data_IF_544498726576
#
_entry.id   IF_544498726576
#
_cell.length_a   1.000
_cell.length_b   1.000
_cell.length_c   1.000
_cell.angle_alpha   90.00
_cell.angle_beta   90.00
_cell.angle_gamma   90.00
#
_symmetry.space_group_name_H-M   'P 1'
#
loop_
_entity.id
_entity.type
_entity.pdbx_description
1 polymer ?
#
# COMPACT_ATOMS: atom_id res chain seq x y z
N UNK A 1 -13.47 4.94 0.82
CA UNK A 1 -12.91 5.92 0.64
C UNK A 1 -11.58 6.05 0.38
N UNK A 2 -11.19 6.93 -1.26
CA UNK A 2 -9.72 7.21 -1.46
C UNK A 2 -8.86 7.00 -0.56
N UNK A 3 -7.61 7.08 -1.00
CA UNK A 3 -6.49 7.02 -0.35
C UNK A 3 -6.32 8.79 -0.51
N UNK A 4 -6.46 8.90 -1.12
CA UNK A 4 -6.27 10.77 -1.35
C UNK A 4 -7.57 11.23 -0.38
N UNK A 5 -8.67 11.26 -0.17
CA UNK A 5 -9.56 11.53 0.46
C UNK A 5 -9.10 11.43 2.06
N UNK A 6 -8.09 10.16 2.51
CA UNK A 6 -7.76 10.40 3.75
C UNK A 6 -6.26 10.69 4.04
N UNK A 7 -5.77 10.37 3.25
CA UNK A 7 -5.08 12.06 3.44
C UNK A 7 -5.34 13.46 3.79
N UNK A 8 -5.91 13.70 3.04
CA UNK A 8 -6.78 15.10 3.39
C UNK A 8 -7.50 14.80 4.16
N UNK A 9 -8.04 14.26 4.69
CA UNK A 9 -8.96 14.09 5.95
C UNK A 9 -7.66 13.70 7.53
N UNK A 10 -6.52 12.97 7.12
CA UNK A 10 -5.05 13.12 8.32
C UNK A 10 -4.55 14.86 8.35
N UNK A 11 -4.79 15.49 6.84
CA UNK A 11 -4.17 16.84 6.73
C UNK A 11 -4.74 17.61 7.73
N UNK A 12 -6.12 17.73 7.14
CA UNK A 12 -6.77 18.31 7.61
C UNK A 12 -7.30 18.17 9.70
N UNK A 13 -6.76 17.00 9.92
CA UNK A 13 -6.75 16.53 11.42
C UNK A 13 -5.63 17.18 11.79
N UNK A 14 -4.21 17.52 11.13
CA UNK A 14 -3.40 17.92 11.57
C UNK A 14 -3.73 19.27 11.84
N UNK A 15 -4.06 19.89 10.77
CA UNK A 15 -4.17 21.86 10.83
C UNK A 15 -5.52 21.93 12.57
N UNK A 16 -6.27 21.37 12.90
CA UNK A 16 -6.94 21.18 13.43
C UNK A 16 -6.12 21.37 14.76
N UNK A 17 -5.49 20.42 15.19
CA UNK A 17 -4.65 20.16 16.32
C UNK A 17 -3.49 21.47 15.95
N UNK A 18 -2.97 21.29 15.45
CA UNK A 18 -1.33 22.84 15.34
C UNK A 18 -2.61 24.13 15.88
N UNK A 19 -3.70 24.04 15.04
CA UNK A 19 -4.62 25.41 15.49
C UNK A 19 -5.03 25.61 17.28
N UNK A 20 -5.46 23.92 17.26
CA UNK A 20 -5.15 24.14 19.45
C UNK A 20 -4.49 24.46 19.94
N UNK A 21 -3.29 23.95 19.74
CA UNK A 21 -2.25 24.18 20.09
C UNK A 21 -1.66 25.15 20.10
N UNK A 22 -1.85 26.12 18.69
CA UNK A 22 -1.47 27.71 18.60
C UNK A 22 -2.09 28.65 19.54
N UNK A 23 -3.32 28.19 19.37
CA UNK A 23 -4.35 29.33 20.36
C UNK A 23 -4.36 28.79 22.13
N UNK A 24 -4.12 27.26 22.40
CA UNK A 24 -3.74 27.63 23.71
C UNK A 24 -2.16 28.04 24.09
N UNK A 25 -1.29 28.21 23.44
CA UNK A 25 -0.46 29.09 23.92
C UNK A 25 -0.08 30.59 23.60
N UNK A 26 -1.55 31.09 23.06
CA UNK A 26 -1.42 32.69 22.55
C UNK A 26 -2.82 32.96 24.29
N UNK A 27 -3.38 32.02 24.56
CA UNK A 27 -4.16 32.08 25.72
C UNK A 27 -3.30 32.30 26.88
N UNK A 28 -2.74 31.25 27.11
CA UNK A 28 -1.06 31.58 28.07
C UNK A 28 -0.49 32.50 27.91
N UNK A 29 0.00 33.07 26.68
CA UNK A 29 0.63 34.39 26.59
C UNK A 29 -0.20 35.64 26.09
N UNK A 30 -0.73 36.00 26.35
CA UNK A 30 -2.01 37.46 25.64
C UNK A 30 -0.86 38.59 25.52
N UNK A 31 -0.36 38.85 25.98
CA UNK A 31 1.06 39.92 26.04
C UNK A 31 2.34 39.76 25.11
N UNK A 32 2.35 38.94 24.49
CA UNK A 32 3.46 38.74 23.75
C UNK A 32 3.91 39.65 22.42
N UNK A 33 4.19 40.37 22.61
CA UNK A 33 3.95 41.22 21.10
C UNK A 33 5.18 41.37 19.91
N UNK A 34 4.41 40.94 19.19
CA UNK A 34 5.62 41.31 17.60
C UNK A 34 6.04 40.38 17.53
N UNK A 35 7.10 39.15 18.30
CA UNK A 35 8.00 38.09 18.43
C UNK A 35 6.84 36.79 17.66
N UNK A 36 5.62 36.47 18.28
CA UNK A 36 4.75 35.62 18.57
C UNK A 36 4.11 35.12 17.08
N UNK A 37 3.57 36.79 16.27
CA UNK A 37 2.97 36.64 15.31
C UNK A 37 4.11 35.72 14.12
N UNK A 38 5.07 36.48 13.54
CA UNK A 38 6.03 35.94 12.84
C UNK A 38 6.54 34.82 13.04
N UNK A 39 6.44 34.55 14.16
CA UNK A 39 7.10 32.66 14.50
C UNK A 39 6.37 31.79 13.94
N UNK A 40 4.62 32.40 14.66
CA UNK A 40 3.91 31.54 15.10
C UNK A 40 3.10 31.13 13.19
N UNK A 41 3.59 32.39 12.08
CA UNK A 41 3.20 32.30 10.28
C UNK A 41 4.46 31.09 10.54
N UNK A 42 5.41 32.03 10.83
CA UNK A 42 7.03 31.09 10.15
C UNK A 42 6.54 29.63 10.34
N UNK A 43 6.45 29.36 11.95
CA UNK A 43 6.48 27.95 12.30
C UNK A 43 5.44 26.65 12.18
N UNK A 44 3.98 28.06 11.39
CA UNK A 44 3.14 27.30 10.39
C UNK A 44 3.32 27.05 9.23
N UNK A 45 3.85 27.76 9.03
CA UNK A 45 4.31 27.94 6.75
C UNK A 45 5.61 26.63 6.87
N UNK A 46 6.42 26.65 7.71
CA UNK A 46 7.45 25.26 7.73
C UNK A 46 7.27 23.95 8.07
N UNK A 47 6.10 24.14 9.70
CA UNK A 47 5.63 22.67 10.06
C UNK A 47 4.50 22.12 9.50
N UNK A 48 3.46 22.83 9.37
CA UNK A 48 2.35 22.36 9.19
C UNK A 48 1.85 22.48 8.11
N UNK A 49 1.93 23.77 7.22
CA UNK A 49 1.44 23.86 5.65
C UNK A 49 2.66 23.78 4.72
N UNK A 50 3.79 23.04 4.75
CA UNK A 50 4.46 22.62 3.85
C UNK A 50 3.82 21.60 2.72
N UNK A 51 3.66 20.90 3.72
CA UNK A 51 2.49 19.12 2.76
C UNK A 51 1.32 20.05 2.03
N UNK A 52 0.28 21.24 2.54
CA UNK A 52 -0.60 21.46 2.20
C UNK A 52 -0.27 22.15 0.75
N UNK A 53 0.64 22.90 1.10
CA UNK A 53 0.95 24.15 -0.17
C UNK A 53 1.70 23.45 -1.19
N UNK A 54 2.15 22.33 -0.79
CA UNK A 54 2.87 21.58 -1.78
C UNK A 54 2.15 20.80 -2.97
N UNK A 55 1.25 20.22 -1.81
CA UNK A 55 0.58 18.85 -2.43
C UNK A 55 -0.57 19.79 -3.64
N UNK A 56 -0.92 20.69 -3.12
CA UNK A 56 -1.34 22.33 -3.84
C UNK A 56 -0.86 22.22 -5.16
N UNK A 57 0.16 22.77 -5.35
CA UNK A 57 1.28 23.11 -6.14
C UNK A 57 2.05 22.20 -6.92
N UNK A 58 1.93 20.89 -6.79
CA UNK A 58 1.82 19.85 -7.05
C UNK A 58 0.77 19.25 -8.15
N UNK A 59 -0.79 19.87 -8.11
CA UNK A 59 -1.76 20.04 -8.56
C UNK A 59 -2.27 18.41 -8.69
N UNK A 60 -1.93 17.66 -7.65
CA UNK A 60 -2.46 15.76 -7.94
C UNK A 60 -3.87 15.82 -6.76
N UNK A 61 -4.67 16.91 -7.18
CA UNK A 61 -6.12 16.33 -6.60
C UNK A 61 -7.10 15.63 -7.73
N UNK A 62 -6.82 14.38 -7.91
CA UNK A 62 -7.88 13.68 -8.78
C UNK A 62 -8.76 13.87 -9.31
N UNK A 63 -10.03 13.55 -7.73
CA UNK A 63 -11.20 13.99 -7.62
C UNK A 63 -11.91 15.08 -7.33
N UNK A 64 -12.72 15.82 -8.57
CA UNK A 64 -12.96 17.06 -8.78
C UNK A 64 -14.38 17.03 -7.42
N UNK A 65 -14.31 16.17 -6.89
CA UNK A 65 -15.19 17.06 -5.53
C UNK A 65 -14.57 16.74 -4.41
N UNK A 66 -13.18 16.08 -4.22
CA UNK A 66 -12.43 16.15 -3.55
C UNK A 66 -11.96 17.58 -2.81
N UNK A 67 -11.38 17.87 -4.39
CA UNK A 67 -10.93 19.17 -4.86
C UNK A 67 -11.79 20.57 -4.16
N UNK A 68 -12.96 20.32 -4.74
CA UNK A 68 -14.34 21.01 -3.97
C UNK A 68 -14.27 21.55 -2.51
N UNK A 69 -14.22 19.83 -2.28
CA UNK A 69 -13.93 20.41 -0.33
C UNK A 69 -12.64 20.37 0.23
N UNK A 70 -11.16 20.33 -0.73
CA UNK A 70 -9.77 20.76 -0.17
C UNK A 70 -10.11 22.78 -0.43
N UNK A 71 -9.94 22.71 -1.73
CA UNK A 71 -10.06 24.56 -1.94
C UNK A 71 -10.11 25.09 -1.11
N UNK A 72 -11.61 25.20 -0.44
CA UNK A 72 -11.67 26.42 0.65
C UNK A 72 -10.74 26.47 1.91
N UNK A 73 -10.05 25.54 2.29
CA UNK A 73 -9.49 25.33 3.41
C UNK A 73 -8.21 26.02 3.18
N UNK A 74 -7.51 25.45 1.53
CA UNK A 74 -6.20 25.72 1.32
C UNK A 74 -6.26 27.75 1.10
N UNK A 75 -7.66 27.82 0.13
CA UNK A 75 -7.57 29.14 0.11
C UNK A 75 -7.63 30.30 1.24
N UNK A 76 -8.17 29.34 2.39
CA UNK A 76 -8.34 30.30 4.03
C UNK A 76 -6.45 30.22 4.35
N UNK A 77 -6.01 28.95 4.37
CA UNK A 77 -4.68 29.39 5.09
C UNK A 77 -3.87 29.86 4.19
N UNK A 78 -3.85 30.31 2.84
CA UNK A 78 -3.08 31.05 2.06
C UNK A 78 -3.60 32.65 2.77
N UNK A 79 -4.47 32.91 2.66
CA UNK A 79 -5.40 34.14 3.12
C UNK A 79 -4.59 34.52 4.25
N UNK A 80 -4.83 33.28 4.88
CA UNK A 80 -4.08 33.52 6.75
C UNK A 80 -2.85 33.86 6.61
N UNK A 81 -1.84 33.08 5.48
CA UNK A 81 -0.40 33.05 5.53
C UNK A 81 0.17 35.03 5.26
N UNK A 82 -0.61 35.22 4.00
CA UNK A 82 -0.42 36.52 3.13
C UNK A 82 -1.12 37.88 4.05
N UNK A 83 -2.16 37.42 5.13
CA UNK A 83 -2.51 38.56 6.06
C UNK A 83 -1.77 39.36 7.25
N UNK A 84 -1.63 40.00 7.14
CA UNK A 84 -0.80 41.22 8.43
C UNK A 84 -2.46 41.11 9.02
N UNK A 85 -1.48 40.38 10.46
CA UNK A 85 -2.14 40.62 11.83
C UNK A 85 -1.61 41.88 12.84
N UNK A 86 -2.77 42.65 13.00
CA UNK A 86 -2.40 44.39 13.98
C UNK A 86 -2.85 43.69 15.32
N UNK A 87 -3.32 42.34 15.81
CA UNK A 87 -3.90 41.95 16.85
C UNK A 87 -3.25 40.04 17.09
N UNK A 88 -2.90 39.77 18.63
CA UNK A 88 -3.35 38.34 18.78
C UNK A 88 -4.51 38.01 18.87
N UNK A 89 -5.84 38.69 18.55
CA UNK A 89 -7.04 38.94 18.34
C UNK A 89 -7.30 38.02 17.36
N UNK A 90 -7.08 39.53 15.99
CA UNK A 90 -7.26 38.76 14.94
C UNK A 90 -6.49 37.07 14.23
N UNK A 91 -5.38 36.99 14.99
CA UNK A 91 -4.73 36.23 14.55
C UNK A 91 -5.98 34.69 14.93
N UNK A 92 -5.99 34.51 16.53
CA UNK A 92 -6.78 33.30 16.61
C UNK A 92 -8.17 33.46 16.27
N UNK A 93 -8.77 34.55 15.86
CA UNK A 93 -10.02 34.33 14.92
C UNK A 93 -9.74 33.78 13.45
N UNK A 94 -8.98 34.44 13.03
CA UNK A 94 -8.45 33.27 11.77
C UNK A 94 -7.98 31.96 12.21
N UNK A 95 -7.15 31.77 12.97
CA UNK A 95 -7.13 30.77 12.90
C UNK A 95 -7.90 29.37 13.56
N UNK A 96 -9.57 30.38 13.95
CA UNK A 96 -10.70 29.69 14.56
C UNK A 96 -11.61 29.47 13.18
N UNK A 97 -11.41 30.43 12.16
CA UNK A 97 -11.80 30.37 10.51
C UNK A 97 -11.41 29.09 9.85
N UNK A 98 -9.99 28.89 10.02
CA UNK A 98 -9.48 27.83 9.33
C UNK A 98 -9.35 26.37 9.95
N UNK A 99 -9.76 25.95 11.73
CA UNK A 99 -10.28 25.01 12.06
C UNK A 99 -11.71 24.75 11.74
N UNK A 100 -12.37 25.50 12.18
CA UNK A 100 -13.86 25.28 11.56
C UNK A 100 -13.77 24.86 9.83
N UNK A 101 -13.45 25.63 8.70
CA UNK A 101 -13.13 24.83 7.30
C UNK A 101 -12.48 23.68 7.67
N UNK A 102 -11.37 23.26 7.88
CA UNK A 102 -10.81 21.87 8.40
C UNK A 102 -12.04 21.29 8.76
N UNK A 103 -12.83 21.29 9.88
CA UNK A 103 -13.80 20.89 10.60
C UNK A 103 -14.59 20.22 9.58
N UNK A 104 -15.44 21.29 8.67
CA UNK A 104 -16.45 21.31 7.71
C UNK A 104 -15.85 20.31 6.55
N UNK A 105 -14.59 20.57 6.40
CA UNK A 105 -14.04 19.49 4.73
C UNK A 105 -13.72 17.88 5.22
N UNK A 106 -13.24 17.94 7.12
CA UNK A 106 -13.52 16.42 7.35
C UNK A 106 -15.01 15.52 7.41
N UNK A 107 -15.83 16.82 7.89
CA UNK A 107 -17.11 16.32 8.03
C UNK A 107 -17.83 15.82 6.25
N UNK A 108 -17.30 16.43 5.61
CA UNK A 108 -17.51 16.89 3.97
C UNK A 108 -17.06 15.22 3.23
N UNK A 109 -15.41 15.14 3.69
CA UNK A 109 -14.91 13.70 3.47
C UNK A 109 -15.57 12.50 4.01
N UNK A 110 -16.02 12.59 5.10
CA UNK A 110 -16.57 11.34 5.89
C UNK A 110 -18.00 10.69 5.76
N UNK A 111 -18.61 12.11 4.91
CA UNK A 111 -20.33 11.44 3.90
C UNK A 111 -19.61 11.65 2.38
N UNK A 112 -18.93 11.76 2.29
CA UNK A 112 -18.49 11.70 0.48
C UNK A 112 -19.18 10.49 0.17
N UNK A 113 -20.06 10.33 -0.33
CA UNK A 113 -20.42 8.70 -0.98
C UNK A 113 -18.99 8.33 -2.12
N UNK A 114 -18.44 7.07 -2.09
CA UNK A 114 -17.78 6.18 -2.69
C UNK A 114 -18.15 6.64 -4.63
N UNK A 115 -18.16 7.55 -4.74
CA UNK A 115 -18.25 7.95 -6.31
C UNK A 115 -17.02 7.88 -7.39
N UNK A 116 -16.12 6.99 -6.71
CA UNK A 116 -14.72 7.02 -7.83
C UNK A 116 -15.30 6.88 -9.20
N UNK A 117 -14.83 7.25 -10.07
CA UNK A 117 -14.82 6.95 -11.49
C UNK A 117 -13.83 5.25 -11.61
N UNK A 118 -14.44 4.91 -12.66
CA UNK A 118 -13.20 3.39 -13.00
C UNK A 118 -11.99 3.95 -13.24
N UNK A 119 -12.04 5.02 -14.47
CA UNK A 119 -10.65 5.40 -14.82
C UNK A 119 -10.08 6.19 -13.58
N UNK A 120 -10.21 6.72 -12.68
CA UNK A 120 -9.42 7.08 -10.89
C UNK A 120 -8.79 6.18 -10.15
N UNK A 121 -9.57 5.16 -10.51
CA UNK A 121 -9.44 3.65 -9.69
C UNK A 121 -7.66 3.18 -10.33
N UNK A 122 -8.15 2.89 -11.87
CA UNK A 122 -7.06 2.88 -12.73
C UNK A 122 -5.76 3.59 -12.39
N UNK A 123 -6.11 5.06 -13.10
CA UNK A 123 -5.04 6.09 -13.00
C UNK A 123 -4.07 5.91 -11.36
N UNK A 124 -4.79 5.69 -10.20
CA UNK A 124 -4.08 5.74 -8.52
C UNK A 124 -3.52 4.50 -8.64
N UNK A 125 -3.96 3.54 -9.21
CA UNK A 125 -3.43 1.70 -9.46
C UNK A 125 -2.24 1.88 -10.00
N UNK A 126 -2.04 2.56 -11.39
CA UNK A 126 -1.22 2.36 -12.49
C UNK A 126 0.23 3.57 -11.62
N UNK A 127 -0.34 4.21 -10.92
CA UNK A 127 0.66 5.54 -10.30
C UNK A 127 1.23 5.01 -9.23
N UNK A 128 0.87 3.88 -8.53
CA UNK A 128 1.10 3.21 -6.92
C UNK A 128 2.06 2.01 -7.68
N UNK A 129 1.27 1.55 -8.95
CA UNK A 129 2.60 0.51 -8.97
C UNK A 129 3.39 0.76 -9.80
N UNK A 130 3.47 1.81 -10.28
CA UNK A 130 5.15 2.47 -11.11
C UNK A 130 5.98 3.14 -10.21
N UNK A 131 5.33 3.91 -9.04
CA UNK A 131 5.86 4.69 -8.31
C UNK A 131 6.91 3.13 -6.94
N UNK A 132 6.28 2.42 -6.65
CA UNK A 132 6.67 1.01 -5.73
C UNK A 132 7.53 0.51 -6.53
N UNK A 133 7.32 0.14 -7.81
CA UNK A 133 8.58 -0.69 -8.96
C UNK A 133 9.61 0.34 -8.79
N UNK A 134 9.71 1.62 -8.98
CA UNK A 134 10.91 2.42 -8.95
C UNK A 134 11.25 2.31 -7.45
N UNK A 135 11.13 2.20 -6.44
CA UNK A 135 11.66 1.62 -5.33
C UNK A 135 11.92 0.78 -5.39
N UNK A 136 11.47 -0.36 -5.28
CA UNK A 136 12.15 -1.69 -5.76
C UNK A 136 13.39 -1.44 -6.31
N UNK A 137 13.21 -1.38 -7.74
CA UNK A 137 14.49 -0.82 -8.92
C UNK A 137 15.37 -0.07 -8.11
N UNK A 138 15.37 1.08 -7.20
CA UNK A 138 16.06 2.08 -6.85
C UNK A 138 16.68 1.61 -5.39
N UNK A 139 16.32 0.60 -4.80
CA UNK A 139 16.78 0.08 -3.23
C UNK A 139 18.04 -0.87 -3.35
N UNK A 140 18.77 -1.28 -5.17
CA UNK A 140 19.75 -1.41 -4.95
C UNK A 140 20.92 -0.11 -5.75
N UNK A 141 20.14 0.48 -6.45
CA UNK A 141 21.24 1.56 -6.95
C UNK A 141 21.78 2.36 -5.77
N UNK A 142 20.87 2.61 -4.74
CA UNK A 142 21.63 3.73 -4.00
C UNK A 142 22.98 3.18 -3.04
N UNK A 143 22.85 1.92 -2.82
CA UNK A 143 23.87 0.88 -1.80
C UNK A 143 24.86 0.41 -3.04
N UNK A 144 24.75 0.25 -4.53
CA UNK A 144 25.65 0.14 -5.42
C UNK A 144 26.62 1.20 -5.70
N UNK A 145 25.70 2.39 -5.55
CA UNK A 145 26.62 3.78 -5.96
C UNK A 145 27.07 3.90 -4.95
N UNK A 146 27.30 3.46 -3.92
CA UNK A 146 27.93 4.15 -2.36
C UNK A 146 29.27 3.45 -2.41
N UNK A 147 28.84 1.34 -2.97
CA UNK A 147 30.06 0.44 -2.64
C UNK A 147 31.03 1.25 -3.92
N UNK A 148 30.57 1.31 -5.20
CA UNK A 148 31.08 1.50 -6.17
C UNK A 148 31.73 3.00 -5.89
N UNK A 149 31.60 4.20 -4.80
CA UNK A 149 32.43 5.62 -4.69
C UNK A 149 33.62 5.19 -3.47
N UNK A 150 33.41 3.43 -3.16
CA UNK A 150 34.25 3.20 -1.87
C UNK A 150 35.92 3.60 -2.77
N UNK A 151 36.48 4.41 -2.02
CA UNK A 151 37.89 4.55 -2.01
C UNK A 151 39.00 3.33 -1.41
N UNK A 152 39.87 3.16 -1.81
CA UNK A 152 40.90 2.48 -1.00
C UNK A 152 41.39 2.58 0.05
N UNK A 153 41.02 3.59 0.52
CA UNK A 153 41.64 4.07 2.01
C UNK A 153 40.28 3.90 2.74
N UNK A 154 39.53 4.08 2.32
CA UNK A 154 38.05 3.82 3.02
C UNK A 154 38.47 2.07 3.86
N UNK A 155 37.78 2.08 5.09
CA UNK A 155 37.74 1.04 5.59
C UNK A 155 36.74 -0.12 4.93
N UNK A 156 37.20 -1.53 6.12
CA UNK A 156 36.49 -2.61 5.26
C UNK A 156 35.46 -3.10 5.57
N UNK A 157 34.68 -2.40 6.30
CA UNK A 157 33.55 -2.54 7.00
C UNK A 157 32.47 -1.44 6.72
N UNK A 158 31.14 -1.75 6.22
CA UNK A 158 30.14 -0.71 6.01
C UNK A 158 29.13 -0.79 7.37
N UNK A 159 29.05 0.44 7.56
CA UNK A 159 28.07 0.79 9.13
C UNK A 159 26.38 0.99 8.83
N UNK A 160 25.50 0.21 9.13
CA UNK A 160 24.39 0.14 8.39
C UNK A 160 23.67 1.66 8.83
N UNK A 161 23.94 2.19 10.11
CA UNK A 161 22.94 2.82 11.04
C UNK A 161 23.89 4.20 10.85
N UNK A 162 24.92 4.34 9.99
CA UNK A 162 26.10 5.39 9.82
C UNK A 162 25.78 5.89 7.72
N UNK A 163 25.76 4.62 7.41
CA UNK A 163 25.78 4.57 6.16
C UNK A 163 26.91 4.91 5.57
N UNK A 164 28.09 4.63 6.19
CA UNK A 164 30.06 4.96 5.92
C UNK A 164 30.46 4.18 6.36
N UNK A 165 31.57 3.58 5.29
CA UNK A 165 32.75 2.80 5.79
C UNK A 165 33.57 2.96 7.24
N UNK A 166 34.36 1.81 7.69
CA UNK A 166 34.99 2.08 9.04
C UNK A 166 36.00 1.03 9.29
N UNK A 167 36.95 1.42 9.88
CA UNK A 167 37.99 0.36 9.32
C UNK A 167 37.79 -1.18 10.53
N UNK A 168 36.91 -1.16 11.31
CA UNK A 168 36.60 -1.86 12.85
C UNK A 168 35.48 -2.34 12.33
N UNK A 169 35.31 -3.93 12.81
CA UNK A 169 34.32 -5.20 12.94
C UNK A 169 33.27 -4.49 13.96
N UNK A 170 32.21 -4.49 13.93
CA UNK A 170 30.96 -4.83 14.94
C UNK A 170 29.57 -5.06 14.40
N UNK A 171 29.06 -4.88 15.40
CA UNK A 171 27.34 -4.74 15.51
C UNK A 171 26.85 -3.66 14.40
N UNK A 172 25.98 -4.18 13.92
CA UNK A 172 25.27 -3.38 12.50
C UNK A 172 26.58 -2.74 11.47
N UNK A 173 27.50 -3.69 11.70
CA UNK A 173 28.63 -3.43 10.12
C UNK A 173 28.76 -5.07 9.90
N UNK A 174 28.88 -4.82 8.13
CA UNK A 174 28.95 -5.56 7.64
C UNK A 174 30.17 -5.69 6.37
N UNK A 175 31.29 -6.82 6.58
CA UNK A 175 32.04 -6.57 5.43
C UNK A 175 31.42 -6.40 4.46
N UNK A 176 32.32 -5.42 3.58
CA UNK A 176 32.37 -4.48 2.01
C UNK A 176 32.18 -6.09 1.44
N UNK A 177 32.76 -7.26 0.90
CA UNK A 177 33.17 -8.29 0.00
C UNK A 177 31.84 -8.99 0.70
N UNK A 178 31.07 -9.42 1.83
CA UNK A 178 30.02 -10.17 1.97
C UNK A 178 29.10 -9.26 1.30
N UNK A 179 28.82 -7.81 1.24
CA UNK A 179 28.05 -6.86 1.29
C UNK A 179 27.52 -7.11 -0.79
N UNK A 180 29.21 -6.65 -0.93
CA UNK A 180 29.07 -7.13 -2.74
C UNK A 180 28.40 -7.86 -3.13
N UNK A 181 28.72 -9.58 -2.02
CA UNK A 181 28.80 -10.92 -2.69
C UNK A 181 27.04 -10.36 -2.20
N UNK A 182 26.14 -10.53 -1.48
CA UNK A 182 24.52 -10.03 -1.08
C UNK A 182 24.18 -9.51 -2.42
N UNK A 183 24.48 -8.47 -3.35
CA UNK A 183 24.11 -7.45 -4.51
C UNK A 183 24.16 -7.91 -5.50
N UNK A 184 26.01 -8.49 -5.99
CA UNK A 184 26.20 -8.72 -7.30
C UNK A 184 25.40 -9.86 -7.50
N UNK A 185 24.54 -10.72 -8.77
CA UNK A 185 24.20 -11.65 -9.37
C UNK A 185 25.09 -12.22 -10.22
N UNK A 186 25.40 -13.40 -9.70
CA UNK A 186 25.92 -14.45 -10.99
C UNK A 186 27.29 -14.30 -10.43
N UNK A 187 28.43 -14.04 -9.48
CA UNK A 187 29.52 -14.20 -9.07
C UNK A 187 29.53 -15.95 -8.30
N UNK A 188 30.26 -16.73 -8.38
CA UNK A 188 31.00 -17.59 -8.01
C UNK A 188 31.96 -16.64 -6.98
N UNK A 189 30.95 -15.86 -6.17
CA UNK A 189 32.14 -15.83 -5.09
C UNK A 189 33.33 -16.22 -4.13
N UNK A 190 34.40 -16.15 -3.92
CA UNK A 190 35.07 -16.81 -2.62
C UNK A 190 35.02 -15.81 -1.35
N UNK A 191 34.48 -16.21 -0.32
CA UNK A 191 34.02 -15.41 0.96
C UNK A 191 35.09 -15.83 1.78
N UNK A 192 36.03 -15.11 2.27
CA UNK A 192 36.90 -15.50 3.13
C UNK A 192 36.55 -16.11 4.46
N UNK A 193 35.66 -16.17 4.93
CA UNK A 193 34.39 -16.98 5.91
C UNK A 193 33.73 -18.15 5.57
N UNK A 194 33.33 -18.40 4.30
CA UNK A 194 32.48 -18.97 3.75
C UNK A 194 33.02 -20.19 2.87
N UNK A 195 34.22 -19.87 1.94
CA UNK A 195 34.91 -20.42 1.15
C UNK A 195 34.11 -20.23 0.00
N UNK A 196 34.24 -20.89 -1.20
CA UNK A 196 33.24 -20.53 -2.18
C UNK A 196 32.08 -21.43 -2.26
N UNK A 197 30.77 -19.72 -2.67
CA UNK A 197 29.76 -19.81 -2.47
C UNK A 197 29.02 -19.74 -3.73
N UNK A 198 28.70 -20.74 -4.29
CA UNK A 198 27.75 -20.43 -5.51
C UNK A 198 26.54 -20.33 -5.12
N UNK A 199 25.79 -18.97 -5.42
CA UNK A 199 24.72 -18.74 -5.16
C UNK A 199 23.93 -19.02 -6.80
N UNK A 200 23.38 -20.92 -6.35
CA UNK A 200 21.96 -20.81 -7.28
C UNK A 200 20.71 -19.99 -7.72
N UNK A 201 21.30 -19.00 -7.29
CA UNK A 201 20.37 -17.95 -6.95
C UNK A 201 20.24 -16.45 -7.15
N UNK A 202 19.57 -15.53 -7.62
CA UNK A 202 19.69 -14.16 -7.51
C UNK A 202 20.08 -13.39 -5.99
N UNK A 203 20.82 -12.81 -6.00
CA UNK A 203 21.51 -11.96 -4.90
C UNK A 203 20.11 -11.63 -4.07
N UNK A 204 20.59 -12.17 -2.57
CA UNK A 204 19.41 -11.78 -2.15
C UNK A 204 19.14 -10.57 -1.15
N UNK A 205 19.88 -9.53 -1.87
CA UNK A 205 18.86 -8.20 -1.44
C UNK A 205 18.25 -8.19 -2.50
N UNK A 206 17.98 -8.81 -3.53
CA UNK A 206 17.49 -8.73 -4.93
C UNK A 206 16.30 -9.61 -4.74
N UNK A 207 16.37 -10.75 -4.44
CA UNK A 207 14.91 -11.78 -3.88
C UNK A 207 14.36 -10.69 -2.55
N UNK A 208 14.73 -10.47 -1.79
CA UNK A 208 14.05 -9.52 -0.50
C UNK A 208 13.27 -8.68 -1.28
N UNK A 209 13.83 -7.67 -2.27
CA UNK A 209 13.06 -6.33 -2.58
C UNK A 209 12.09 -6.75 -3.91
N UNK A 210 12.26 -7.24 -4.68
CA UNK A 210 11.47 -7.58 -5.49
C UNK A 210 10.66 -8.88 -5.50
N UNK A 211 10.74 -9.32 -4.24
CA UNK A 211 9.82 -10.50 -3.78
C UNK A 211 8.78 -9.64 -2.63
N UNK A 212 9.22 -9.04 -2.16
CA UNK A 212 8.68 -7.73 -1.23
C UNK A 212 7.55 -6.86 -2.12
N UNK A 213 7.96 -6.32 -2.95
CA UNK A 213 7.49 -5.69 -4.28
C UNK A 213 6.70 -6.81 -4.68
N UNK A 214 5.90 -8.20 -5.25
CA UNK A 214 5.70 -8.89 -5.92
C UNK A 214 4.27 -9.20 -4.54
N UNK A 215 5.02 -9.28 -3.04
CA UNK A 215 3.74 -9.17 -2.11
C UNK A 215 3.16 -7.87 -2.14
N UNK A 216 3.26 -6.98 -1.68
CA UNK A 216 2.71 -5.62 -2.33
C UNK A 216 1.80 -5.01 -3.11
N UNK A 217 2.22 -5.56 -4.43
CA UNK A 217 1.55 -5.15 -5.28
C UNK A 217 0.12 -6.11 -5.55
N UNK A 218 0.18 -7.43 -5.08
CA UNK A 218 -0.63 -8.38 -4.98
C UNK A 218 -1.75 -8.46 -4.00
N UNK A 219 -1.29 -8.21 -2.81
CA UNK A 219 -2.11 -7.63 -1.44
C UNK A 219 -3.21 -6.41 -2.05
N UNK A 220 -2.29 -5.03 -2.20
CA UNK A 220 -3.27 -4.00 -2.63
C UNK A 220 -4.34 -3.97 -3.90
N UNK A 221 -3.56 -5.07 -5.24
CA UNK A 221 -4.81 -5.19 -6.12
C UNK A 221 -5.87 -6.26 -5.44
N UNK A 222 -5.88 -7.29 -4.74
CA UNK A 222 -6.92 -8.58 -4.26
C UNK A 222 -7.69 -7.37 -3.20
N UNK A 223 -6.91 -6.12 -2.31
CA UNK A 223 -7.93 -5.81 -1.09
C UNK A 223 -8.05 -4.29 -1.12
N UNK A 224 -7.34 -4.11 -2.24
CA UNK A 224 -7.58 -2.32 -2.35
C UNK A 224 -8.25 -2.21 -3.76
N UNK A 225 -7.98 -2.45 -4.72
CA UNK A 225 -7.87 -1.59 -6.29
C UNK A 225 -9.46 -2.39 -6.66
N UNK A 226 -9.44 -3.88 -6.59
CA UNK A 226 -10.11 -5.09 -7.25
C UNK A 226 -11.44 -5.20 -6.42
N UNK A 227 -12.10 -4.41 -5.51
CA UNK A 227 -13.26 -4.06 -4.73
C UNK A 227 -14.06 -2.97 -5.61
N UNK A 228 -12.82 -1.48 -5.05
CA UNK A 228 -13.32 -0.44 -5.82
C UNK A 228 -13.77 -0.39 -7.31
N UNK A 229 -12.46 -0.75 -7.91
CA UNK A 229 -13.23 -1.50 -9.55
C UNK A 229 -14.70 -1.94 -9.71
N UNK A 230 -14.85 -2.99 -8.66
CA UNK A 230 -16.37 -3.62 -9.03
C UNK A 230 -17.15 -3.24 -8.30
N UNK A 231 -17.06 -1.71 -7.67
CA UNK A 231 -18.28 -0.84 -7.11
C UNK A 231 -18.22 0.05 -8.04
N UNK A 232 -16.92 0.76 -8.69
CA UNK A 232 -17.37 1.48 -9.84
C UNK A 232 -17.72 0.98 -10.87
N UNK A 233 -17.74 -0.30 -11.62
CA UNK A 233 -17.96 -0.78 -12.33
C UNK A 233 -19.74 -0.87 -12.52
N UNK A 234 -20.11 -1.14 -10.98
CA UNK A 234 -21.53 -1.32 -10.30
C UNK A 234 -21.95 -0.20 -10.80
N UNK A 235 -21.56 0.82 -10.36
CA UNK A 235 -22.39 1.98 -10.17
C UNK A 235 -22.42 2.65 -11.79
N UNK A 236 -21.27 2.29 -12.93
CA UNK A 236 -21.21 2.85 -14.02
C UNK A 236 -22.72 2.51 -15.07
N UNK A 237 -22.18 0.79 -14.69
CA UNK A 237 -23.09 -0.01 -15.86
C UNK A 237 -24.52 -0.36 -14.85
N UNK A 238 -24.76 -0.45 -13.66
CA UNK A 238 -25.90 -0.60 -12.83
C UNK A 238 -26.37 -1.70 -12.60
N UNK A 239 -25.77 -2.69 -12.29
CA UNK A 239 -25.28 -4.03 -12.16
C UNK A 239 -24.17 -3.92 -11.02
N UNK A 240 -24.44 -4.96 -10.39
CA UNK A 240 -23.86 -5.57 -8.93
C UNK A 240 -22.73 -6.22 -9.08
N UNK A 241 -21.28 -5.85 -9.74
CA UNK A 241 -20.19 -6.74 -9.76
C UNK A 241 -19.63 -6.88 -8.48
N UNK A 242 -19.07 -8.17 -8.32
CA UNK A 242 -18.19 -8.38 -6.60
C UNK A 242 -17.06 -8.60 -7.12
N UNK A 243 -16.16 -8.42 -6.51
CA UNK A 243 -14.51 -7.92 -6.32
C UNK A 243 -14.49 -9.46 -7.49
N UNK A 244 -14.36 -10.86 -7.22
CA UNK A 244 -14.34 -11.79 -7.90
C UNK A 244 -14.49 -11.19 -9.77
N UNK A 245 -15.69 -10.74 -9.95
CA UNK A 245 -15.83 -10.65 -11.56
C UNK A 245 -15.21 -9.84 -12.11
N UNK A 246 -14.07 -8.66 -11.49
CA UNK A 246 -12.78 -7.98 -11.57
C UNK A 246 -11.73 -8.93 -11.74
N UNK A 247 -11.00 -9.45 -12.86
CA UNK A 247 -10.07 -9.99 -13.66
C UNK A 247 -9.15 -9.12 -14.31
N UNK A 248 -7.84 -9.76 -14.16
CA UNK A 248 -6.96 -9.68 -14.68
C UNK A 248 -5.80 -10.29 -15.11
N UNK A 249 -5.51 -10.79 -16.53
CA UNK A 249 -4.71 -12.00 -16.88
C UNK A 249 -3.17 -11.86 -16.26
N UNK A 250 -2.86 -10.17 -16.53
CA UNK A 250 -1.44 -9.77 -16.17
C UNK A 250 -1.21 -10.04 -14.80
N UNK A 251 -2.37 -9.73 -13.76
CA UNK A 251 -1.99 -9.80 -12.11
C UNK A 251 -2.05 -10.86 -12.08
N UNK A 252 -3.21 -11.87 -12.32
CA UNK A 252 -2.87 -13.84 -12.16
C UNK A 252 -1.65 -14.08 -12.93
N UNK A 253 -0.95 -13.53 -13.93
CA UNK A 253 0.74 -14.28 -13.75
C UNK A 253 1.35 -13.84 -13.08
N UNK A 254 0.82 -12.44 -12.59
CA UNK A 254 2.44 -11.43 -11.92
C UNK A 254 2.37 -12.49 -10.02
N UNK A 255 0.97 -12.92 -9.61
CA UNK A 255 1.06 -13.43 -8.76
C UNK A 255 1.30 -15.03 -8.25
N UNK A 256 1.13 -15.50 -9.86
CA UNK A 256 2.27 -16.90 -9.67
C UNK A 256 3.72 -16.81 -9.73
N UNK A 257 4.30 -15.60 -10.44
CA UNK A 257 5.58 -15.66 -10.13
C UNK A 257 6.07 -15.20 -9.01
N UNK A 258 5.34 -15.15 -8.00
CA UNK A 258 5.28 -14.53 -6.64
C UNK A 258 5.20 -15.58 -5.74
N UNK A 259 4.38 -16.56 -6.16
CA UNK A 259 4.07 -17.87 -5.63
C UNK A 259 5.59 -18.88 -6.12
N UNK A 260 6.26 -18.77 -7.05
CA UNK A 260 7.58 -19.19 -7.40
C UNK A 260 8.58 -19.00 -6.72
N UNK A 261 8.41 -17.55 -6.48
CA UNK A 261 9.79 -16.67 -5.65
C UNK A 261 9.76 -16.90 -4.36
N UNK A 262 8.82 -16.90 -3.53
CA UNK A 262 8.64 -16.43 -2.37
C UNK A 262 7.99 -18.34 -1.59
N UNK A 263 7.43 -18.84 -2.27
CA UNK A 263 6.88 -20.03 -1.42
C UNK A 263 7.45 -21.30 -2.53
N UNK A 264 8.36 -21.27 -3.38
CA UNK A 264 8.97 -21.92 -3.97
C UNK A 264 10.31 -22.22 -4.19
N UNK A 265 10.78 -21.45 -3.80
CA UNK A 265 12.81 -21.05 -3.58
C UNK A 265 13.14 -20.37 -5.02
N UNK A 266 12.09 -19.58 -5.50
CA UNK A 266 11.98 -19.80 -7.18
C UNK A 266 12.63 -20.65 -8.05
N UNK A 267 11.80 -21.89 -8.09
CA UNK A 267 11.68 -23.02 -8.79
C UNK A 267 10.31 -22.91 -9.68
N UNK A 268 10.69 -22.25 -10.86
CA UNK A 268 9.02 -22.61 -11.96
C UNK A 268 8.57 -23.80 -11.40
N UNK A 269 7.10 -22.83 -10.57
CA UNK A 269 6.23 -24.20 -10.74
C UNK A 269 4.20 -23.73 -11.30
N UNK A 270 3.92 -22.98 -10.66
CA UNK A 270 2.89 -21.81 -10.79
C UNK A 270 2.99 -21.22 -12.64
N UNK A 271 3.94 -20.70 -12.37
CA UNK A 271 4.60 -20.06 -13.80
C UNK A 271 4.95 -20.50 -15.26
N UNK A 272 5.26 -21.50 -14.86
CA UNK A 272 5.14 -22.65 -16.32
C UNK A 272 4.82 -22.02 -17.38
N UNK A 273 3.32 -22.24 -16.88
CA UNK A 273 2.51 -21.69 -18.65
C UNK A 273 2.17 -19.94 -18.18
N UNK A 274 2.61 -19.57 -17.79
CA UNK A 274 2.44 -17.75 -17.90
C UNK A 274 2.68 -17.31 -19.48
N UNK A 275 1.75 -16.60 -19.95
CA UNK A 275 1.51 -15.96 -21.23
C UNK A 275 2.27 -14.30 -21.65
N UNK A 276 1.64 -14.03 -20.47
CA UNK A 276 2.36 -12.57 -20.64
C UNK A 276 3.54 -12.14 -19.93
N UNK A 277 3.94 -12.81 -18.80
CA UNK A 277 5.12 -13.00 -18.33
C UNK A 277 5.77 -14.80 -18.07
N UNK A 278 6.54 -14.80 -19.48
CA UNK A 278 7.10 -16.42 -19.48
C UNK A 278 8.30 -15.93 -18.74
N UNK A 279 8.48 -16.17 -17.47
CA UNK A 279 10.09 -15.95 -16.84
C UNK A 279 10.73 -16.91 -16.83
N UNK A 280 10.03 -18.03 -17.39
CA UNK A 280 10.90 -19.48 -17.11
C UNK A 280 12.05 -19.79 -17.67
N UNK A 281 13.20 -19.80 -16.70
CA UNK A 281 14.41 -20.15 -17.72
C UNK A 281 14.79 -21.31 -18.11
N UNK A 282 15.76 -22.09 -18.41
CA UNK A 282 16.59 -23.07 -19.36
C UNK A 282 16.51 -24.15 -17.98
N UNK A 283 16.89 -23.50 -16.73
CA UNK A 283 17.41 -24.07 -15.79
C UNK A 283 16.28 -24.56 -14.59
N UNK A 284 15.20 -23.86 -14.79
CA UNK A 284 13.92 -24.28 -14.15
C UNK A 284 13.85 -23.37 -13.18
N UNK A 285 14.67 -22.60 -13.20
CA UNK A 285 14.45 -21.03 -12.20
C UNK A 285 13.62 -19.80 -12.40
N UNK A 286 12.52 -19.24 -12.39
CA UNK A 286 12.29 -18.25 -12.30
C UNK A 286 13.56 -16.93 -12.40
N UNK A 287 13.04 -16.48 -13.76
CA UNK A 287 14.26 -15.75 -14.15
C UNK A 287 13.78 -14.09 -13.69
N UNK A 288 14.45 -13.89 -12.32
CA UNK A 288 13.93 -12.46 -11.46
C UNK A 288 14.82 -11.32 -12.00
N UNK A 289 15.16 -11.38 -13.25
CA UNK A 289 16.59 -10.55 -13.62
C UNK A 289 15.77 -9.01 -13.57
N UNK A 290 16.72 -8.09 -13.26
CA UNK A 290 16.61 -6.84 -13.20
C UNK A 290 16.06 -6.24 -14.69
N UNK A 291 16.25 -6.58 -16.22
CA UNK A 291 16.09 -5.93 -17.25
C UNK A 291 14.46 -6.81 -17.22
N UNK A 292 14.06 -7.87 -16.67
CA UNK A 292 12.74 -8.02 -16.20
C UNK A 292 11.27 -7.19 -15.75
N UNK A 293 12.22 -6.95 -14.17
CA UNK A 293 11.55 -6.00 -13.45
C UNK A 293 11.51 -4.88 -13.92
N UNK A 294 12.39 -4.25 -14.96
CA UNK A 294 12.44 -3.00 -15.86
C UNK A 294 11.40 -2.81 -16.88
N UNK A 295 11.31 -4.29 -17.31
CA UNK A 295 10.51 -4.23 -18.67
C UNK A 295 8.70 -4.33 -17.91
N UNK A 296 8.57 -4.41 -16.53
CA UNK A 296 7.00 -4.57 -15.78
C UNK A 296 6.77 -3.00 -16.06
N UNK A 297 7.55 -1.83 -16.25
CA UNK A 297 7.13 -0.16 -15.74
C UNK A 297 6.02 -0.53 -17.04
N UNK A 298 6.17 -0.76 -18.32
CA UNK A 298 5.59 -0.33 -19.49
C UNK A 298 4.35 -1.70 -19.57
N UNK A 299 4.04 -2.40 -18.41
CA UNK A 299 3.12 -4.11 -18.85
C UNK A 299 1.76 -3.63 -17.56
N UNK A 300 1.94 -2.37 -17.61
CA UNK A 300 0.18 -2.30 -16.63
C UNK A 300 -0.65 -2.52 -17.17
N UNK A 301 -1.97 -3.13 -17.10
CA UNK A 301 -2.91 -3.52 -17.82
C UNK A 301 -3.66 -2.92 -18.00
N UNK A 302 -3.59 -1.18 -18.30
CA UNK A 302 -4.67 -0.12 -18.60
C UNK A 302 -6.02 -0.26 -18.94
N UNK A 303 -5.53 -1.26 -20.44
CA UNK A 303 -6.63 -1.22 -21.68
C UNK A 303 -7.38 -2.20 -21.37
N UNK A 304 -6.62 -3.37 -20.67
CA UNK A 304 -7.61 -4.36 -19.85
C UNK A 304 -8.49 -4.21 -18.89
N UNK A 305 -8.00 -3.53 -17.56
CA UNK A 305 -8.86 -3.25 -16.71
C UNK A 305 -10.22 -2.02 -16.90
N UNK A 306 -10.02 -1.10 -17.95
CA UNK A 306 -10.97 -0.68 -18.61
C UNK A 306 -11.42 -0.92 -19.30
N UNK A 307 -11.92 -2.46 -19.67
CA UNK A 307 -13.10 -3.35 -20.45
C UNK A 307 -13.91 -3.39 -19.52
N UNK A 308 -14.91 -3.52 -19.58
CA UNK A 308 -16.07 -3.53 -18.36
C UNK A 308 -16.05 -5.30 -18.04
N UNK A 309 -16.21 -5.28 -16.68
CA UNK A 309 -16.26 -7.06 -16.75
C UNK A 309 -17.31 -7.84 -16.90
N UNK A 310 -16.85 -9.15 -17.04
CA UNK A 310 -18.00 -10.42 -17.06
C UNK A 310 -18.33 -11.00 -15.47
N UNK A 311 -19.30 -11.41 -15.50
CA UNK A 311 -19.62 -11.47 -13.91
C UNK A 311 -19.26 -12.83 -14.39
N UNK A 312 -18.56 -13.33 -13.39
CA UNK A 312 -17.92 -15.18 -13.02
C UNK A 312 -19.01 -15.65 -12.96
N UNK A 313 -18.94 -17.17 -13.40
CA UNK A 313 -19.86 -17.79 -12.11
C UNK A 313 -19.15 -17.81 -10.94
N UNK A 314 -20.90 -18.12 -10.45
CA UNK A 314 -20.67 -17.49 -8.91
C UNK A 314 -19.78 -18.69 -8.33
N UNK A 315 -18.77 -18.52 -7.71
CA UNK A 315 -17.47 -19.36 -6.83
C UNK A 315 -18.56 -20.20 -6.12
N UNK A 316 -18.39 -21.55 -6.98
CA UNK A 316 -18.66 -22.73 -5.89
C UNK A 316 -18.74 -22.71 -4.67
N UNK A 317 -17.83 -22.14 -3.74
CA UNK A 317 -17.22 -22.65 -2.65
C UNK A 317 -16.59 -21.50 -2.27
N UNK A 318 -16.95 -20.98 -0.94
CA UNK A 318 -16.13 -19.93 -0.17
C UNK A 318 -15.55 -20.22 0.89
N UNK A 319 -14.30 -20.03 1.37
CA UNK A 319 -13.65 -19.83 2.63
C UNK A 319 -14.56 -19.46 3.78
N UNK A 320 -14.78 -20.01 4.54
CA UNK A 320 -15.33 -19.14 5.73
C UNK A 320 -14.76 -18.03 6.91
N UNK A 321 -15.35 -17.14 6.39
CA UNK A 321 -14.57 -15.72 7.22
C UNK A 321 -13.87 -16.13 8.78
N UNK A 322 -14.77 -17.06 9.30
CA UNK A 322 -14.82 -17.26 11.02
C UNK A 322 -13.43 -18.18 11.52
N UNK A 323 -12.93 -18.20 12.72
CA UNK A 323 -12.21 -19.38 13.32
C UNK A 323 -12.74 -19.62 13.81
N UNK A 324 -13.15 -21.29 13.64
CA UNK A 324 -14.20 -22.52 14.83
C UNK A 324 -12.98 -22.56 15.82
N UNK A 325 -13.40 -23.32 17.05
CA UNK A 325 -12.61 -24.15 18.47
C UNK A 325 -11.57 -25.13 17.55
N UNK A 326 -10.75 -25.35 18.19
CA UNK A 326 -9.44 -26.76 17.51
C UNK A 326 -10.36 -27.83 18.25
N UNK A 327 -10.90 -27.91 19.12
CA UNK A 327 -11.64 -29.32 19.91
C UNK A 327 -12.66 -29.59 19.18
N UNK A 328 -13.69 -28.56 19.06
CA UNK A 328 -15.10 -28.55 18.38
C UNK A 328 -14.67 -29.34 16.66
N UNK A 329 -13.58 -28.19 15.74
CA UNK A 329 -13.65 -29.13 14.54
C UNK A 329 -13.16 -30.50 14.92
N UNK A 330 -11.96 -30.72 15.35
CA UNK A 330 -11.40 -32.10 15.46
C UNK A 330 -12.40 -32.93 16.04
N UNK A 331 -13.44 -32.62 16.83
CA UNK A 331 -14.87 -33.79 17.41
C UNK A 331 -15.52 -34.06 15.84
N UNK A 332 -15.52 -33.00 15.44
CA UNK A 332 -16.38 -33.37 13.95
C UNK A 332 -15.73 -34.11 13.12
N UNK A 333 -14.33 -33.87 12.93
CA UNK A 333 -13.64 -34.75 12.18
C UNK A 333 -13.41 -36.16 12.91
N UNK A 334 -13.43 -36.39 14.17
CA UNK A 334 -13.13 -37.86 14.67
C UNK A 334 -14.88 -38.30 14.03
N UNK A 335 -15.86 -37.26 14.27
CA UNK A 335 -17.21 -38.20 14.00
C UNK A 335 -17.01 -38.21 12.53
N UNK A 336 -17.05 -37.66 11.55
CA UNK A 336 -17.25 -38.30 10.05
C UNK A 336 -15.87 -39.29 9.36
N UNK A 337 -14.88 -39.50 10.53
CA UNK A 337 -14.40 -40.38 10.10
C UNK A 337 -15.10 -42.16 10.73
N UNK A 338 -15.61 -41.97 11.67
CA UNK A 338 -16.85 -42.97 12.45
C UNK A 338 -17.30 -43.57 11.58
N UNK A 339 -17.75 -42.09 10.98
CA UNK A 339 -19.13 -42.99 10.00
C UNK A 339 -19.00 -42.84 8.65
N UNK A 340 -17.39 -42.88 8.60
CA UNK A 340 -17.00 -43.42 7.34
C UNK A 340 -16.91 -42.62 5.97
N UNK A 341 -17.20 -41.78 6.14
CA UNK A 341 -17.62 -40.84 4.93
C UNK A 341 -15.96 -40.13 3.88
N UNK A 342 -16.62 -40.30 2.58
CA UNK A 342 -15.89 -39.81 1.77
C UNK A 342 -15.55 -38.32 1.84
N UNK A 343 -14.35 -37.66 0.85
CA UNK A 343 -14.04 -36.18 1.21
C UNK A 343 -15.15 -35.45 0.58
N UNK A 344 -15.94 -35.76 -0.35
CA UNK A 344 -17.15 -35.24 -0.92
C UNK A 344 -18.36 -34.97 0.10
N UNK A 345 -18.75 -36.28 0.90
CA UNK A 345 -19.61 -36.18 2.01
C UNK A 345 -19.11 -35.25 2.74
N UNK A 346 -18.08 -34.90 3.48
CA UNK A 346 -17.43 -34.45 3.75
C UNK A 346 -17.51 -32.57 4.00
N UNK A 347 -17.50 -32.27 2.47
CA UNK A 347 -18.24 -30.97 1.90
C UNK A 347 -19.15 -30.71 2.23
N UNK A 348 -20.54 -31.89 2.17
CA UNK A 348 -22.00 -31.41 1.89
C UNK A 348 -22.10 -31.15 3.42
N UNK A 349 -21.79 -32.19 4.53
CA UNK A 349 -21.93 -31.85 5.45
C UNK A 349 -21.68 -29.90 6.42
N UNK A 350 -20.25 -29.64 6.12
CA UNK A 350 -20.23 -27.89 5.73
C UNK A 350 -21.57 -27.01 5.39
N UNK A 351 -22.50 -27.44 4.04
CA UNK A 351 -23.13 -26.79 3.26
C UNK A 351 -24.49 -27.03 4.37
N UNK A 352 -24.68 -28.08 4.67
CA UNK A 352 -25.67 -29.23 5.71
C UNK A 352 -25.95 -27.87 7.62
N UNK A 353 -24.43 -27.92 7.71
CA UNK A 353 -24.40 -27.29 9.13
C UNK A 353 -24.76 -25.74 8.85
N UNK A 354 -24.36 -25.06 8.30
CA UNK A 354 -24.65 -23.78 8.04
C UNK A 354 -25.93 -23.57 7.39
N UNK A 355 -26.93 -24.28 6.52
CA UNK A 355 -28.11 -24.37 6.47
C UNK A 355 -28.76 -24.70 7.80
N UNK A 356 -28.81 -25.45 8.22
CA UNK A 356 -29.43 -26.04 9.84
C UNK A 356 -29.37 -24.71 10.99
N UNK A 357 -28.04 -24.16 10.68
CA UNK A 357 -27.57 -22.88 11.28
C UNK A 357 -28.90 -21.65 11.14
N UNK A 358 -28.70 -21.24 9.62
CA UNK A 358 -29.97 -20.72 8.57
C UNK A 358 -31.08 -20.92 9.34
N UNK A 359 -31.95 -21.62 9.03
CA UNK A 359 -33.15 -22.37 9.55
C UNK A 359 -33.74 -21.75 10.80
N UNK A 360 -32.40 -22.45 12.37
CA UNK A 360 -32.84 -22.36 13.37
C UNK A 360 -32.87 -20.70 13.72
N UNK A 361 -32.12 -19.49 12.71
CA UNK A 361 -31.72 -18.08 13.04
C UNK A 361 -32.06 -17.35 11.70
N UNK A 362 -33.67 -17.60 11.53
CA UNK A 362 -33.98 -16.75 10.60
C UNK A 362 -34.12 -15.27 11.05
N UNK A 363 -33.88 -14.72 9.64
CA UNK A 363 -33.83 -13.19 9.39
C UNK A 363 -35.31 -13.01 10.51
N UNK A 364 -35.31 -11.23 11.02
CA UNK A 364 -36.34 -10.75 11.43
C UNK A 364 -36.86 -10.34 10.37
N UNK A 365 -38.33 -10.91 10.39
CA UNK A 365 -39.46 -10.41 9.61
C UNK A 365 -39.70 -8.74 9.23
N UNK A 366 -39.04 -8.30 8.51
CA UNK A 366 -39.19 -6.28 8.08
C UNK A 366 -40.47 -5.96 8.38
N UNK A 367 -41.35 -6.91 8.86
CA UNK A 367 -42.71 -6.52 8.99
C UNK A 367 -43.46 -6.42 10.81
N UNK A 368 -43.13 -5.26 11.45
CA UNK A 368 -43.57 -4.80 12.60
C UNK A 368 -42.98 -3.58 12.55
N UNK A 369 -43.80 -2.10 12.79
CA UNK A 369 -43.65 -1.16 13.06
C UNK A 369 -44.53 0.16 12.13
N UNK A 370 -45.42 0.06 11.80
CA UNK A 370 -46.29 1.41 11.21
C UNK A 370 -46.47 2.17 12.45
#
# INVERSE_FOLDING_TARGET
MSDEAELWRHHFGQIRFFVQVARDNLEASPYSKGVAERTTKEGLKEGVFPHLLEERDRKAIYSSRLKEIVQPVLDAVIAFLNSPFTTPKLLVDSLNDIDSLAGTAIAAIDSMPDDEEVEQVIEEFETRYVATLATALSAHRTLAQVLAARRPTDGEYFDVGKYAFTKTAGPGRIHVADLNNAMDSGMNSVSMKRGWVTYERFPPIQIMTYGQWFAYIQAIWDEWYRPRLADAYSRRLGENFVKSDIKSQFMAELNKIRNDVIHNRSRVKQSANNKILNWANSDGLVGMTTERMVGLRTMFPRADLLTAPVHGDAPKSQNMPWTADVQLIDSVKKRLADLGLTKRQMKDIGDEMIALWLAAHPAPDGSSGS
#
